data_IF_930692393056
#
_entry.id   IF_930692393056
#
_cell.length_a   1.000
_cell.length_b   1.000
_cell.length_c   1.000
_cell.angle_alpha   90.00
_cell.angle_beta   90.00
_cell.angle_gamma   90.00
#
_symmetry.space_group_name_H-M   'P 1'
#
loop_
_entity.id
_entity.type
_entity.pdbx_description
1 polymer ?
#
# COMPACT_ATOMS: atom_id res chain seq x y z
N UNK A 1 -1.90 -2.96 -5.84
CA UNK A 1 -3.49 -2.45 -5.85
C UNK A 1 -3.69 -2.55 -4.04
N UNK A 2 -4.64 -1.34 -4.07
CA UNK A 2 -5.89 -1.09 -2.90
C UNK A 2 -7.08 -2.13 -2.95
N UNK A 3 -7.26 -2.42 -1.69
CA UNK A 3 -8.43 -3.36 -1.82
C UNK A 3 -9.28 -2.87 -0.59
N UNK A 4 -10.42 -2.70 -0.50
CA UNK A 4 -10.87 -2.30 0.95
C UNK A 4 -11.85 -3.25 1.31
N UNK A 5 -12.42 -4.00 2.72
CA UNK A 5 -13.10 -5.26 3.06
C UNK A 5 -14.39 -4.70 2.93
N UNK A 6 -14.40 -3.64 2.81
CA UNK A 6 -16.48 -2.76 2.54
C UNK A 6 -16.16 -1.11 2.34
N UNK A 7 -17.44 -1.09 2.19
CA UNK A 7 -17.72 0.67 1.48
C UNK A 7 -17.50 1.77 2.71
N UNK A 8 -17.75 0.97 4.07
CA UNK A 8 -17.48 2.05 5.21
C UNK A 8 -15.89 2.66 5.18
N UNK A 9 -14.60 1.17 5.28
CA UNK A 9 -13.58 1.17 5.16
C UNK A 9 -13.33 2.14 4.20
N UNK A 10 -13.90 1.94 2.73
CA UNK A 10 -13.18 2.95 2.13
C UNK A 10 -13.53 4.31 1.98
N UNK A 11 -14.55 4.87 2.20
CA UNK A 11 -14.88 6.04 2.62
C UNK A 11 -14.16 6.49 3.96
N UNK A 12 -13.93 6.40 5.27
CA UNK A 12 -12.85 6.57 6.59
C UNK A 12 -11.82 6.85 6.25
N UNK A 13 -10.84 5.92 5.17
CA UNK A 13 -9.73 6.08 4.83
C UNK A 13 -9.59 7.11 3.83
N UNK A 14 -10.70 7.17 2.83
CA UNK A 14 -10.51 8.54 1.95
C UNK A 14 -10.73 9.84 2.39
N UNK A 15 -11.91 9.83 3.45
CA UNK A 15 -11.59 11.06 4.38
C UNK A 15 -10.22 11.20 5.11
N UNK A 16 -9.70 9.93 5.70
CA UNK A 16 -8.56 10.33 6.41
C UNK A 16 -7.47 10.72 5.65
N UNK A 17 -7.28 10.29 3.73
CA UNK A 17 -6.52 10.72 3.43
C UNK A 17 -6.18 12.12 2.70
N UNK A 18 -7.52 12.89 2.80
CA UNK A 18 -8.09 14.07 2.21
C UNK A 18 -7.73 15.08 3.47
N UNK A 19 -7.91 14.65 4.43
CA UNK A 19 -7.87 15.98 5.74
C UNK A 19 -5.74 15.70 6.48
N UNK A 20 -5.16 14.19 6.09
CA UNK A 20 -4.01 13.82 6.27
C UNK A 20 -3.03 13.64 5.23
N UNK A 21 -2.53 14.78 4.23
CA UNK A 21 -1.21 14.36 3.39
C UNK A 21 -0.48 13.33 3.89
N UNK A 22 0.01 13.25 5.08
CA UNK A 22 1.08 12.45 5.63
C UNK A 22 0.64 11.33 6.17
N UNK A 23 -0.87 10.60 5.33
CA UNK A 23 -1.17 9.81 5.85
C UNK A 23 -1.08 9.05 4.48
N UNK A 24 -1.93 10.08 3.44
CA UNK A 24 -1.61 9.76 2.35
C UNK A 24 -0.48 9.24 1.30
N UNK A 25 0.48 10.21 1.75
CA UNK A 25 2.15 9.57 1.69
C UNK A 25 2.73 8.46 1.93
N UNK A 26 2.71 7.72 3.28
CA UNK A 26 2.28 6.59 4.15
C UNK A 26 1.22 5.69 2.79
N UNK A 27 0.57 5.83 2.33
CA UNK A 27 -0.28 4.66 2.09
C UNK A 27 -0.16 4.55 0.67
N UNK A 28 0.07 6.01 -0.05
CA UNK A 28 0.78 5.89 -1.59
C UNK A 28 2.10 5.58 -1.83
N UNK A 29 3.42 5.19 -0.85
CA UNK A 29 4.66 4.40 -0.89
C UNK A 29 4.47 3.10 -0.64
N UNK A 30 2.49 2.11 -0.48
CA UNK A 30 3.01 0.94 -0.46
C UNK A 30 2.31 0.57 -1.68
N UNK A 31 2.13 1.84 -2.98
CA UNK A 31 1.18 1.46 -4.05
C UNK A 31 2.16 1.80 -5.21
N UNK A 32 3.28 2.36 -4.61
CA UNK A 32 4.79 2.64 -5.72
C UNK A 32 5.24 1.18 -6.12
N UNK A 33 5.05 0.64 -7.48
CA UNK A 33 5.70 -0.54 -7.85
C UNK A 33 7.42 -0.32 -7.80
N UNK A 34 7.99 -1.30 -7.03
CA UNK A 34 9.44 -1.37 -7.66
C UNK A 34 9.54 -1.99 -9.25
N UNK A 35 9.06 -1.03 -10.13
CA UNK A 35 8.83 -1.19 -11.51
C UNK A 35 9.73 -0.44 -12.53
N UNK A 36 10.87 0.22 -12.19
CA UNK A 36 12.13 0.02 -13.57
C UNK A 36 12.97 -0.08 -13.14
N UNK A 37 13.57 -1.65 -14.37
CA UNK A 37 15.19 -1.90 -13.59
C UNK A 37 16.04 -1.34 -14.70
N UNK A 38 17.13 -0.45 -14.69
CA UNK A 38 17.64 0.09 -15.20
C UNK A 38 18.83 -0.99 -15.90
N UNK A 39 19.12 -1.46 -17.15
CA UNK A 39 20.42 -2.27 -16.97
C UNK A 39 21.68 -1.16 -16.78
N UNK A 40 22.62 -2.34 -16.02
CA UNK A 40 23.96 -1.19 -15.68
C UNK A 40 25.20 -2.10 -16.35
N UNK A 41 26.03 -1.64 -17.30
CA UNK A 41 27.35 -2.04 -17.52
C UNK A 41 28.03 -2.73 -16.41
N UNK A 42 29.39 -3.14 -16.18
CA UNK A 42 30.00 -3.51 -15.28
C UNK A 42 30.96 -2.73 -14.29
N UNK A 43 30.69 -1.28 -14.74
CA UNK A 43 31.35 -0.09 -14.41
C UNK A 43 30.32 0.52 -13.37
N UNK A 44 28.59 0.02 -13.52
CA UNK A 44 27.55 0.34 -12.66
C UNK A 44 26.98 1.45 -13.65
N UNK A 45 27.23 1.83 -14.36
CA UNK A 45 26.86 2.91 -15.64
C UNK A 45 25.23 2.58 -15.90
N UNK A 46 24.57 3.53 -16.27
CA UNK A 46 23.10 2.56 -16.92
C UNK A 46 23.20 3.15 -18.40
N UNK A 47 23.10 1.85 -18.78
CA UNK A 47 23.14 1.32 -20.28
C UNK A 47 21.36 0.49 -20.37
N UNK A 48 21.10 1.30 -21.75
CA UNK A 48 20.13 0.80 -22.47
C UNK A 48 18.66 1.45 -22.30
N UNK A 49 17.64 1.34 -23.11
CA UNK A 49 16.29 1.69 -22.55
C UNK A 49 15.80 1.07 -21.35
N UNK A 50 14.64 1.75 -20.86
CA UNK A 50 14.13 1.19 -19.32
C UNK A 50 13.69 -0.06 -19.90
N UNK A 51 13.84 -1.33 -18.76
CA UNK A 51 13.48 -2.48 -19.10
C UNK A 51 12.04 -2.81 -18.29
N UNK A 52 11.25 -2.15 -19.04
CA UNK A 52 9.88 -2.77 -19.26
C UNK A 52 9.39 -4.10 -18.78
N UNK A 53 9.88 -4.24 -17.70
CA UNK A 53 9.78 -6.06 -17.83
C UNK A 53 8.32 -6.35 -17.23
N UNK A 54 7.43 -6.80 -17.12
CA UNK A 54 6.23 -7.59 -16.68
C UNK A 54 6.59 -8.27 -14.74
N UNK A 55 6.06 -7.30 -13.68
CA UNK A 55 6.32 -7.96 -12.58
C UNK A 55 6.00 -9.52 -12.26
N UNK A 56 7.03 -10.34 -11.63
CA UNK A 56 7.34 -11.40 -11.38
C UNK A 56 6.10 -12.17 -10.73
N UNK A 57 5.71 -10.90 -9.59
CA UNK A 57 5.10 -11.00 -8.29
C UNK A 57 3.82 -9.96 -8.30
N UNK A 58 2.78 -10.32 -8.46
CA UNK A 58 1.86 -8.38 -7.72
C UNK A 58 1.50 -8.54 -6.38
N UNK A 59 1.24 -7.75 -5.86
CA UNK A 59 1.48 -6.74 -4.49
C UNK A 59 -0.18 -6.51 -4.68
N UNK A 60 -1.44 -6.79 -3.90
CA UNK A 60 -2.41 -6.14 -2.92
C UNK A 60 -2.12 -5.95 -1.69
N UNK A 61 -2.63 -4.77 -1.18
CA UNK A 61 -2.82 -4.21 -0.12
C UNK A 61 -4.44 -4.06 0.44
N UNK A 62 -4.88 -4.75 1.08
CA UNK A 62 -6.41 -4.75 1.84
C UNK A 62 -6.56 -4.39 2.92
N UNK A 63 -6.88 -2.76 2.44
CA UNK A 63 -7.35 -1.59 4.17
C UNK A 63 -8.62 -2.26 5.12
N UNK A 64 -8.80 -1.97 5.82
CA UNK A 64 -10.19 -2.32 7.24
C UNK A 64 -9.81 -1.26 7.95
N UNK A 65 -11.06 -0.40 8.51
CA UNK A 65 -11.38 0.73 9.76
C UNK A 65 -12.59 -0.10 10.34
N UNK A 66 -12.08 -0.84 11.87
CA UNK A 66 -13.59 -1.11 12.93
C UNK A 66 -14.01 0.31 13.15
N UNK A 67 -14.82 0.40 12.88
CA UNK A 67 -16.33 1.74 13.40
C UNK A 67 -15.53 2.11 15.03
N UNK A 68 -15.18 1.58 15.75
CA UNK A 68 -14.58 1.24 17.03
C UNK A 68 -13.27 1.95 17.36
N UNK A 69 -12.65 2.15 16.46
CA UNK A 69 -11.26 3.05 15.82
C UNK A 69 -11.58 4.54 15.46
N UNK A 70 -12.64 4.96 14.85
CA UNK A 70 -13.39 5.91 14.63
C UNK A 70 -13.06 7.27 15.71
N UNK A 71 -12.65 8.14 15.53
CA UNK A 71 -12.59 9.50 16.22
C UNK A 71 -13.40 10.70 16.00
N UNK A 72 -14.79 10.67 15.77
CA UNK A 72 -15.46 11.83 15.19
C UNK A 72 -15.65 10.87 13.78
N UNK A 73 -15.38 11.66 12.63
CA UNK A 73 -15.47 11.24 11.34
C UNK A 73 -14.20 10.63 10.96
N UNK A 74 -13.26 10.59 11.73
CA UNK A 74 -12.01 10.57 11.32
C UNK A 74 -10.89 8.92 11.80
N UNK A 75 -10.49 8.07 11.29
CA UNK A 75 -10.21 6.79 12.06
C UNK A 75 -8.91 7.21 12.69
N UNK A 76 -8.83 6.93 13.82
CA UNK A 76 -7.44 6.36 14.88
C UNK A 76 -6.67 5.29 14.13
N UNK A 77 -7.14 3.88 13.72
CA UNK A 77 -6.35 3.02 12.91
C UNK A 77 -6.98 2.73 12.13
N UNK A 78 -6.30 2.43 10.98
CA UNK A 78 -6.55 2.00 9.52
C UNK A 78 -6.10 0.43 9.65
N UNK A 79 -6.32 -0.45 10.04
CA UNK A 79 -5.33 -1.87 10.03
C UNK A 79 -5.59 -2.58 8.15
N UNK A 80 -4.11 -3.10 8.06
CA UNK A 80 -4.05 -3.49 6.70
C UNK A 80 -2.94 -5.26 6.92
N UNK A 81 -3.77 -5.89 5.67
CA UNK A 81 -3.09 -7.14 5.10
C UNK A 81 -2.88 -6.86 3.69
N UNK A 82 -1.33 -7.19 3.33
CA UNK A 82 -0.75 -7.16 2.50
C UNK A 82 -0.52 -9.06 1.99
N UNK A 83 -0.86 -9.24 0.77
CA UNK A 83 -0.99 -10.30 0.06
C UNK A 83 -0.11 -10.39 -1.44
N UNK A 84 0.92 -11.32 -1.64
CA UNK A 84 1.41 -11.41 -2.96
C UNK A 84 1.03 -12.88 -3.64
N UNK A 85 0.81 -12.75 -4.79
CA UNK A 85 0.50 -13.48 -6.33
C UNK A 85 1.44 -13.66 -6.89
N UNK A 86 2.34 -15.05 -7.55
CA UNK A 86 3.44 -15.39 -8.44
C UNK A 86 2.15 -15.01 -9.79
N UNK A 87 2.78 -14.32 -10.48
CA UNK A 87 2.52 -13.82 -12.38
C UNK A 87 3.32 -15.11 -13.44
N UNK A 88 2.76 -15.16 -14.39
CA UNK A 88 3.63 -16.05 -15.30
C UNK A 88 4.43 -14.64 -16.08
N UNK A 89 4.99 -15.10 -17.45
CA UNK A 89 5.91 -14.25 -18.27
C UNK A 89 4.60 -12.92 -18.89
N UNK A 90 3.54 -13.38 -19.04
CA UNK A 90 2.71 -11.89 -19.39
C UNK A 90 2.27 -11.07 -18.58
N UNK A 91 2.62 -11.70 -16.42
CA UNK A 91 2.47 -10.66 -15.92
C UNK A 91 1.13 -10.66 -15.04
N UNK A 92 0.50 -11.90 -15.47
CA UNK A 92 -0.58 -12.33 -15.18
C UNK A 92 -0.96 -13.43 -13.80
N UNK A 93 -1.49 -12.96 -12.96
CA UNK A 93 -1.32 -13.75 -11.71
C UNK A 93 -1.95 -14.95 -11.85
N UNK A 94 -1.37 -16.26 -11.46
CA UNK A 94 -1.29 -17.27 -11.91
C UNK A 94 -1.62 -18.54 -10.30
N UNK A 95 -1.63 -17.87 -9.47
CA UNK A 95 -1.57 -18.87 -8.28
C UNK A 95 -2.23 -17.97 -7.24
N UNK A 96 -2.36 -18.48 -6.03
CA UNK A 96 -3.43 -18.07 -4.46
C UNK A 96 -2.85 -16.44 -4.62
N UNK A 97 -3.79 -15.96 -3.57
CA UNK A 97 -2.91 -14.76 -3.04
C UNK A 97 -2.47 -15.24 -1.55
N UNK A 98 -1.69 -15.23 -1.46
CA UNK A 98 -0.57 -15.66 0.19
C UNK A 98 -1.08 -14.49 0.72
N UNK A 99 -1.51 -14.28 1.98
CA UNK A 99 -0.79 -12.70 3.28
C UNK A 99 0.45 -12.95 3.66
N UNK A 100 1.14 -12.17 3.49
CA UNK A 100 2.38 -11.78 3.93
C UNK A 100 3.12 -10.64 4.79
N UNK A 101 2.30 -9.57 4.91
CA UNK A 101 2.38 -8.96 6.02
C UNK A 101 0.85 -9.00 6.61
N UNK A 102 0.36 -8.58 7.97
CA UNK A 102 -0.56 -7.77 8.75
C UNK A 102 0.05 -6.54 9.51
N UNK A 103 -0.65 -5.69 9.41
CA UNK A 103 -0.09 -4.64 9.95
C UNK A 103 -1.49 -3.38 10.33
N UNK A 104 -1.40 -2.18 10.97
CA UNK A 104 -1.74 -0.94 10.77
C UNK A 104 -1.20 0.54 10.72
N UNK A 105 -1.81 1.22 9.98
CA UNK A 105 -1.67 2.89 10.47
C UNK A 105 -1.99 3.25 11.63
N UNK A 106 -1.55 3.42 12.60
CA UNK A 106 -1.98 4.29 13.89
C UNK A 106 -1.65 5.92 13.73
N UNK A 107 -2.48 6.60 13.79
CA UNK A 107 -2.51 7.76 14.69
C UNK A 107 -2.21 8.30 15.89
N UNK A 108 -0.82 8.19 16.77
CA UNK A 108 -0.05 8.76 18.10
C UNK A 108 -0.92 9.62 18.19
N UNK A 109 -1.22 10.86 17.65
CA UNK A 109 -1.53 12.17 17.50
C UNK A 109 -3.14 12.89 17.71
N UNK A 110 -3.72 13.68 17.63
CA UNK A 110 -5.01 13.99 17.43
C UNK A 110 -5.60 14.01 16.03
N UNK A 111 -6.52 14.49 15.37
CA UNK A 111 -7.27 14.66 14.58
C UNK A 111 -7.08 16.63 13.82
N UNK A 112 -6.22 17.05 14.85
CA UNK A 112 -5.73 18.74 14.51
C UNK A 112 -4.42 18.65 14.26
N UNK A 113 -3.47 17.70 15.26
CA UNK A 113 -2.59 17.11 15.37
C UNK A 113 -2.15 16.06 14.80
N UNK A 114 -2.05 15.29 13.67
CA UNK A 114 -1.96 13.97 13.78
C UNK A 114 -0.59 13.13 13.33
N UNK A 115 -0.29 12.24 13.80
CA UNK A 115 0.88 11.53 14.05
C UNK A 115 1.35 10.03 13.39
N UNK A 116 1.15 9.59 12.31
CA UNK A 116 0.67 8.51 11.65
C UNK A 116 1.97 7.81 11.18
N UNK A 117 1.76 6.77 11.59
CA UNK A 117 3.00 5.76 11.69
C UNK A 117 2.84 4.02 11.19
N UNK A 118 3.56 3.40 10.51
CA UNK A 118 2.75 1.89 10.23
C UNK A 118 3.71 1.27 11.60
N UNK A 119 2.94 -0.25 11.76
CA UNK A 119 2.73 -0.83 12.79
C UNK A 119 3.05 -2.19 11.91
N UNK A 120 3.86 -3.28 11.54
CA UNK A 120 3.31 -4.87 11.08
C UNK A 120 4.47 -6.01 12.16
#
# INVERSE_FOLDING_TARGET
MIEFIDSFSQAAVAEAMCVHPGLAKLIAQQLMLPGFAYTHDIEGRRIGNLLVAPNPVLYKTMLFVSPRDMREHLPREISFARFRCPCNAAGQPVGEWQRVIVGAYVNHGSNDAPDWSSHT
#
